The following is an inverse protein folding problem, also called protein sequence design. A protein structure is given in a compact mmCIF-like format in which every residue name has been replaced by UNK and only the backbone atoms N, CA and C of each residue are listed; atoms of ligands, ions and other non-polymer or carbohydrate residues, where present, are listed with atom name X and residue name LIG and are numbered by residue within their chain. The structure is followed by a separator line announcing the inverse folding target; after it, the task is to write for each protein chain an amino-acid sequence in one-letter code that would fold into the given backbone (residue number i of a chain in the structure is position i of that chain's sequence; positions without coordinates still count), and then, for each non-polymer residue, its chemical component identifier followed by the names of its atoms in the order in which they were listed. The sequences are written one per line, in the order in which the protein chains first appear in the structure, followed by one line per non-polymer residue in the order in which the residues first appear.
data_IF_259474098322
#
_entry.id   IF_259474098322
#
_cell.length_a   1.000
_cell.length_b   1.000
_cell.length_c   1.000
_cell.angle_alpha   90.00
_cell.angle_beta   90.00
_cell.angle_gamma   90.00
#
_symmetry.space_group_name_H-M   'P 1'
#
loop_
_entity.id
_entity.type
_entity.pdbx_description
1 polymer ?
#
# COMPACT_ATOMS: atom_id res chain seq x y z
N UNK A 1 -7.05 -17.16 20.18
CA UNK A 1 -6.78 -15.95 20.65
C UNK A 1 -7.97 -15.64 21.43
N UNK A 2 -7.72 -14.76 22.86
CA UNK A 2 -8.75 -14.19 23.10
C UNK A 2 -9.58 -12.95 21.96
N UNK A 3 -11.08 -13.07 22.96
CA UNK A 3 -11.55 -11.97 22.18
C UNK A 3 -11.51 -10.35 22.09
N UNK A 4 -10.18 -10.04 22.91
CA UNK A 4 -9.43 -8.77 22.88
C UNK A 4 -8.74 -8.39 21.35
N UNK A 5 -7.67 -9.71 21.33
CA UNK A 5 -6.65 -9.86 20.62
C UNK A 5 -6.99 -9.85 19.21
N UNK A 6 -8.37 -10.72 19.05
CA UNK A 6 -9.18 -10.78 17.36
C UNK A 6 -9.47 -9.52 16.98
N UNK A 7 -10.10 -8.54 18.25
CA UNK A 7 -10.71 -7.39 17.67
C UNK A 7 -9.43 -6.51 17.88
N UNK A 8 -8.37 -6.13 18.16
CA UNK A 8 -6.87 -5.75 17.89
C UNK A 8 -6.69 -5.83 16.34
N UNK A 9 -6.50 -6.91 16.33
CA UNK A 9 -5.88 -8.09 14.67
C UNK A 9 -7.09 -7.64 13.79
N UNK A 10 -7.94 -7.27 13.87
CA UNK A 10 -9.58 -6.95 13.02
C UNK A 10 -9.07 -4.87 12.79
N UNK A 11 -9.00 -4.45 14.18
CA UNK A 11 -8.67 -2.61 13.97
C UNK A 11 -7.51 -2.80 13.02
N UNK A 12 -6.64 -3.42 12.95
CA UNK A 12 -5.12 -3.11 12.56
C UNK A 12 -5.28 -3.70 11.05
N UNK A 13 -6.48 -4.50 10.66
CA UNK A 13 -6.37 -5.06 9.13
C UNK A 13 -5.49 -5.87 9.08
N UNK A 14 -4.90 -6.79 9.65
CA UNK A 14 -3.49 -7.51 9.58
C UNK A 14 -2.93 -8.30 8.50
N UNK A 15 -4.25 -9.22 8.04
CA UNK A 15 -3.51 -9.18 6.18
C UNK A 15 -3.80 -8.36 5.08
N UNK A 16 -4.55 -7.75 5.76
CA UNK A 16 -4.36 -5.98 4.40
C UNK A 16 -2.70 -5.76 4.05
N UNK A 17 -2.19 -5.68 5.69
CA UNK A 17 -0.47 -5.50 5.65
C UNK A 17 0.63 -6.48 4.63
N UNK A 18 0.13 -7.44 3.46
CA UNK A 18 0.75 -8.06 2.68
C UNK A 18 1.46 -7.63 1.49
N UNK A 19 0.91 -6.05 1.38
CA UNK A 19 1.55 -5.07 0.07
C UNK A 19 2.58 -4.42 0.84
N UNK A 20 2.58 -3.99 2.41
CA UNK A 20 3.40 -3.19 2.88
C UNK A 20 5.46 -3.78 2.66
N UNK A 21 5.32 -4.70 3.25
CA UNK A 21 6.61 -5.07 3.15
C UNK A 21 7.46 -5.03 1.92
N UNK A 22 6.85 -5.13 0.86
CA UNK A 22 6.90 -5.70 -0.57
C UNK A 22 7.67 -3.26 -0.98
N UNK A 23 7.36 -2.76 -0.51
CA UNK A 23 7.76 -1.47 -0.68
C UNK A 23 9.20 -1.25 0.24
N UNK A 24 9.14 -1.41 1.20
CA UNK A 24 10.05 -1.58 2.05
C UNK A 24 11.65 -2.22 1.42
N UNK A 25 10.98 -3.71 0.66
CA UNK A 25 11.94 -4.53 0.50
C UNK A 25 12.36 -3.82 -1.09
N UNK A 26 11.63 -2.76 -1.79
CA UNK A 26 11.83 -2.83 -3.48
C UNK A 26 12.75 -1.49 -3.07
N UNK A 27 12.54 -0.30 -2.11
CA UNK A 27 13.56 -0.26 -1.32
C UNK A 27 14.93 -0.23 -1.26
N UNK A 28 15.25 -1.28 -0.48
CA UNK A 28 16.61 -1.98 0.42
C UNK A 28 16.96 -2.82 -1.36
N UNK A 29 16.45 -3.08 -2.21
CA UNK A 29 16.97 -3.46 -3.28
C UNK A 29 17.54 -2.57 -3.81
N UNK A 30 16.76 -1.45 -4.19
CA UNK A 30 17.20 -0.45 -5.14
C UNK A 30 18.20 0.34 -4.42
N UNK A 31 18.94 0.33 -3.05
CA UNK A 31 19.73 0.38 -2.18
C UNK A 31 20.99 -0.57 -2.00
N UNK A 32 20.74 -1.37 -2.83
CA UNK A 32 21.97 -2.48 -3.07
C UNK A 32 21.91 -3.83 -1.77
N UNK A 33 20.85 -3.42 -1.01
CA UNK A 33 20.77 -3.93 0.61
C UNK A 33 19.64 -4.77 0.57
N UNK A 34 19.17 -5.83 -0.21
CA UNK A 34 17.93 -6.21 -0.56
C UNK A 34 17.54 -7.11 0.91
N UNK A 35 18.49 -7.67 1.61
CA UNK A 35 17.98 -8.45 2.69
C UNK A 35 18.94 -7.96 3.69
N UNK A 36 18.83 -8.60 4.87
CA UNK A 36 19.37 -8.01 6.48
C UNK A 36 18.38 -7.98 7.12
N UNK A 37 19.43 -7.72 8.28
CA UNK A 37 18.74 -6.75 9.85
C UNK A 37 18.67 -5.33 9.60
N UNK A 38 18.96 -4.67 8.46
CA UNK A 38 18.00 -3.16 8.12
C UNK A 38 16.95 -3.42 7.45
N UNK A 39 16.88 -4.22 6.25
CA UNK A 39 15.97 -4.79 5.72
C UNK A 39 14.57 -5.24 6.33
N UNK A 40 14.63 -5.46 7.31
CA UNK A 40 14.22 -6.24 8.26
C UNK A 40 13.08 -5.71 8.78
N UNK A 41 14.46 -4.53 9.72
CA UNK A 41 14.15 -3.52 11.18
C UNK A 41 13.24 -2.29 10.23
N UNK A 42 13.48 -1.89 9.20
CA UNK A 42 12.89 -0.90 8.54
C UNK A 42 11.66 -1.17 7.91
N UNK A 43 11.25 -2.84 7.52
CA UNK A 43 10.03 -3.46 6.77
C UNK A 43 9.53 -3.40 8.46
N UNK A 44 9.79 -3.66 9.11
CA UNK A 44 9.09 -3.39 10.51
C UNK A 44 8.05 -2.12 11.24
N UNK A 45 8.99 -1.39 10.75
CA UNK A 45 9.10 0.52 11.13
C UNK A 45 7.17 0.53 9.98
N UNK A 46 7.69 -0.08 9.02
CA UNK A 46 6.71 0.50 7.72
C UNK A 46 5.02 -0.26 8.27
N UNK A 47 5.33 -1.66 8.60
CA UNK A 47 4.40 -2.17 8.77
C UNK A 47 3.83 -1.90 10.37
N UNK A 48 4.07 -1.22 10.82
CA UNK A 48 4.10 -0.44 12.28
C UNK A 48 3.20 0.89 11.74
N UNK A 49 3.65 1.56 11.40
CA UNK A 49 3.31 2.70 10.11
C UNK A 49 1.92 2.57 9.88
N UNK A 50 1.88 1.51 9.00
CA UNK A 50 0.69 1.23 7.98
C UNK A 50 -0.49 0.61 9.07
N UNK A 51 -0.28 -0.15 10.01
CA UNK A 51 -1.05 -1.31 10.70
C UNK A 51 -1.29 0.85 11.85
N UNK A 52 -0.74 1.39 12.46
CA UNK A 52 -0.98 2.79 13.20
C UNK A 52 -2.59 3.48 12.19
N UNK A 53 -1.82 3.77 11.08
CA UNK A 53 -2.83 4.28 9.77
C UNK A 53 -4.05 3.80 9.77
N UNK A 54 -4.73 1.99 9.88
CA UNK A 54 -5.22 1.64 9.80
C UNK A 54 -6.28 1.77 11.50
N UNK A 55 -5.50 1.45 12.57
CA UNK A 55 -6.09 1.97 13.51
C UNK A 55 -6.82 3.13 13.69
N UNK A 56 -6.01 4.07 13.26
CA UNK A 56 -6.35 5.85 13.01
C UNK A 56 -7.85 5.56 11.90
N UNK A 57 -7.63 5.02 10.73
CA UNK A 57 -8.63 5.03 9.84
C UNK A 57 -10.01 5.17 10.73
N UNK A 58 -10.05 3.84 11.13
CA UNK A 58 -11.43 3.38 12.02
C UNK A 58 -11.85 4.15 13.11
N UNK A 59 -10.71 4.91 13.84
CA UNK A 59 -10.94 5.80 14.76
C UNK A 59 -11.63 7.05 13.87
N UNK A 60 -10.92 7.44 12.87
CA UNK A 60 -11.45 8.76 12.57
C UNK A 60 -12.51 8.13 11.54
N UNK A 61 -13.05 7.37 11.26
CA UNK A 61 -14.66 7.09 10.47
C UNK A 61 -15.27 6.46 11.57
N UNK A 62 -15.18 6.27 12.50
CA UNK A 62 -16.22 5.96 13.44
C UNK A 62 -17.36 5.92 13.65
N UNK A 63 -17.83 7.27 13.32
CA UNK A 63 -19.27 8.10 13.28
C UNK A 63 -19.71 7.24 11.84
N UNK A 64 -19.36 7.08 10.64
CA UNK A 64 -20.15 6.91 9.75
C UNK A 64 -19.77 5.34 9.32
N UNK A 65 -19.28 4.76 10.41
CA UNK A 65 -18.50 3.49 10.26
C UNK A 65 -20.21 2.85 11.45
N UNK A 66 -20.41 3.69 12.07
CA UNK A 66 -21.32 3.56 13.23
C UNK A 66 -22.92 2.54 12.38
N UNK A 67 -22.90 3.53 11.07
CA UNK A 67 -23.86 3.63 10.40
C UNK A 67 -24.14 2.39 9.12
N UNK A 68 -22.95 2.78 8.74
CA UNK A 68 -22.22 1.71 7.04
C UNK A 68 -22.06 0.54 7.44
N UNK A 69 -21.40 0.17 8.61
CA UNK A 69 -20.01 -1.37 9.29
C UNK A 69 -20.68 -1.17 10.65
N UNK A 70 -21.50 -1.47 11.13
CA UNK A 70 -21.74 -1.13 12.60
C UNK A 70 -20.98 -2.71 13.31
N UNK A 71 -20.31 -3.48 12.23
CA UNK A 71 -20.19 -4.80 12.87
C UNK A 71 -18.43 -4.77 13.03
N UNK A 72 -17.70 -3.17 12.66
CA UNK A 72 -16.45 -3.21 12.48
C UNK A 72 -15.91 -2.55 14.51
N UNK A 73 -15.19 -3.02 14.39
CA UNK A 73 -14.35 -3.25 16.10
C UNK A 73 -14.80 -2.17 17.00
N UNK A 74 -14.60 -0.62 16.44
CA UNK A 74 -15.21 0.32 17.34
C UNK A 74 -16.67 0.62 17.61
N UNK A 75 -17.61 0.78 16.35
CA UNK A 75 -19.11 0.87 16.66
C UNK A 75 -19.92 -0.29 17.37
N UNK A 76 -19.11 -1.82 17.06
CA UNK A 76 -19.69 -2.69 17.58
C UNK A 76 -19.24 -2.96 19.42
N UNK A 77 -18.29 -1.83 19.93
CA UNK A 77 -18.29 -1.54 21.02
C UNK A 77 -17.00 -2.68 21.61
N UNK A 78 -16.69 -3.28 20.57
CA UNK A 78 -15.21 -4.48 20.90
C UNK A 78 -13.81 -4.06 21.01
N UNK A 79 -14.03 -2.43 20.66
CA UNK A 79 -12.43 -1.66 20.63
C UNK A 79 -13.06 0.05 21.26
N UNK A 80 -12.66 0.20 22.24
CA UNK A 80 -12.81 1.57 22.54
C UNK A 80 -12.29 2.66 22.00
N UNK A 81 -12.79 3.79 21.31
CA UNK A 81 -12.38 4.75 20.59
C UNK A 81 -10.83 5.46 20.84
N UNK A 82 -10.77 5.87 22.30
CA UNK A 82 -9.64 5.48 23.32
C UNK A 82 -8.12 4.26 22.96
N UNK A 83 -8.48 3.57 22.87
CA UNK A 83 -7.84 2.37 22.79
C UNK A 83 -7.33 2.28 21.29
N UNK A 84 -8.32 2.33 20.21
CA UNK A 84 -7.69 2.86 19.28
C UNK A 84 -6.58 3.66 18.96
N UNK A 85 -6.88 4.84 18.77
CA UNK A 85 -6.16 6.03 19.32
C UNK A 85 -5.09 5.57 19.68
N UNK A 86 -4.60 5.03 20.89
CA UNK A 86 -3.70 4.45 21.63
C UNK A 86 -2.55 3.40 20.70
N UNK A 87 -3.40 2.62 20.30
CA UNK A 87 -2.35 1.32 19.12
C UNK A 87 -2.20 2.37 18.42
N UNK A 88 -2.82 3.55 17.57
CA UNK A 88 -2.14 3.96 16.35
C UNK A 88 -1.06 5.01 16.70
N UNK A 89 -1.19 5.48 17.92
CA UNK A 89 0.10 6.52 18.17
C UNK A 89 1.28 5.62 18.81
N UNK A 90 0.76 4.45 19.59
CA UNK A 90 1.96 3.69 20.31
C UNK A 90 2.27 2.72 18.67
N UNK A 91 1.90 2.38 17.77
CA UNK A 91 2.50 1.80 16.32
C UNK A 91 3.35 3.30 16.00
N UNK A 92 2.89 4.20 15.70
CA UNK A 92 3.51 5.44 15.41
C UNK A 92 4.85 5.44 16.05
N UNK A 93 4.63 6.00 17.27
CA UNK A 93 6.00 5.88 17.72
C UNK A 93 6.79 4.75 17.99
N UNK A 94 6.53 3.77 18.20
CA UNK A 94 7.27 2.33 17.89
C UNK A 94 8.02 2.30 16.44
N UNK A 95 7.33 2.19 15.22
CA UNK A 95 7.59 2.43 13.95
C UNK A 95 8.95 3.62 13.90
N UNK A 96 8.60 4.83 14.42
CA UNK A 96 9.12 5.80 14.22
C UNK A 96 10.95 5.33 15.19
N UNK A 97 10.80 4.55 15.99
CA UNK A 97 11.71 3.91 16.90
C UNK A 97 12.74 3.25 16.38
N UNK A 98 12.09 2.35 15.39
CA UNK A 98 12.51 1.42 14.69
C UNK A 98 13.56 1.90 13.83
N UNK A 99 12.49 2.31 13.12
CA UNK A 99 13.81 3.33 11.89
C UNK A 99 14.79 4.19 12.53
N UNK A 100 14.62 4.94 13.92
CA UNK A 100 15.65 5.90 13.90
C UNK A 100 16.74 4.51 14.32
N UNK A 101 16.67 3.66 15.04
CA UNK A 101 17.50 2.93 15.34
C UNK A 101 18.49 2.09 14.43
N UNK A 102 17.29 1.65 13.17
CA UNK A 102 17.88 0.73 12.19
C UNK A 102 18.82 1.63 10.97
N UNK A 103 17.98 3.04 11.14
CA UNK A 103 18.57 3.73 9.69
C UNK A 103 18.95 5.39 9.93
N UNK A 104 19.27 5.49 11.76
CA UNK A 104 19.49 6.88 11.98
C UNK A 104 18.77 7.98 11.64
N UNK A 105 19.75 8.98 11.60
CA UNK A 105 18.73 10.13 11.25
C UNK A 105 18.00 10.27 9.92
N UNK A 106 18.33 9.83 8.59
CA UNK A 106 18.29 9.15 7.36
C UNK A 106 17.15 8.94 7.33
N UNK A 107 17.24 7.80 7.96
CA UNK A 107 15.31 7.10 7.53
C UNK A 107 14.35 8.06 8.58
N UNK A 108 14.98 8.17 9.82
CA UNK A 108 13.68 9.79 10.24
C UNK A 108 13.41 10.86 9.73
N UNK A 109 14.52 11.40 8.84
CA UNK A 109 14.16 11.99 7.63
C UNK A 109 12.50 11.56 6.69
N UNK A 110 12.59 10.37 7.06
CA UNK A 110 11.95 9.57 5.63
C UNK A 110 10.45 9.15 6.40
N UNK A 111 10.58 8.72 8.17
CA UNK A 111 9.81 8.17 8.51
C UNK A 111 8.87 8.89 9.40
N UNK A 112 9.29 10.63 9.85
CA UNK A 112 8.43 11.41 9.92
C UNK A 112 7.52 11.91 8.94
N UNK A 113 7.86 12.11 8.13
CA UNK A 113 6.48 12.34 6.70
C UNK A 113 6.23 11.68 6.58
N UNK A 114 6.38 10.03 6.38
CA UNK A 114 5.46 9.16 6.01
C UNK A 114 4.35 9.68 7.39
N UNK A 115 4.95 8.77 8.42
CA UNK A 115 3.51 8.78 9.99
C UNK A 115 2.89 10.36 9.57
N UNK A 116 3.48 11.91 9.52
CA UNK A 116 2.71 12.84 9.12
C UNK A 116 1.52 12.49 8.17
N UNK A 117 2.09 12.00 6.53
CA UNK A 117 1.26 11.74 5.93
C UNK A 117 0.01 10.82 6.17
N UNK A 118 0.31 9.79 6.81
CA UNK A 118 -0.64 8.85 6.94
C UNK A 118 -1.73 9.91 8.31
N UNK A 119 -1.22 10.32 9.28
CA UNK A 119 -2.20 10.89 10.09
C UNK A 119 -3.00 12.33 9.16
N UNK A 120 -2.48 12.88 8.69
CA UNK A 120 -2.86 14.16 7.59
C UNK A 120 -3.89 13.38 6.71
N UNK A 121 -3.82 12.07 6.23
CA UNK A 121 -4.56 11.67 5.09
C UNK A 121 -5.79 11.04 5.87
N UNK A 122 -5.69 10.43 6.89
CA UNK A 122 -7.11 9.91 7.76
C UNK A 122 -7.87 10.65 8.42
N UNK A 123 -7.02 12.03 8.95
CA UNK A 123 -7.90 13.38 9.63
C UNK A 123 -8.25 14.12 8.52
N UNK A 124 -7.92 14.66 7.57
CA UNK A 124 -7.83 15.81 6.90
C UNK A 124 -7.98 15.54 5.26
N UNK A 125 -7.02 14.76 4.83
CA UNK A 125 -7.00 14.97 3.46
C UNK A 125 -7.99 13.81 2.34
N UNK A 126 -8.63 12.43 3.30
CA UNK A 126 -8.78 11.58 2.42
C UNK A 126 -10.21 11.86 1.76
N UNK A 127 -10.86 12.86 2.29
CA UNK A 127 -12.04 13.15 1.44
C UNK A 127 -12.19 14.07 0.64
N UNK A 128 -10.84 15.08 0.55
CA UNK A 128 -10.50 15.72 -0.40
C UNK A 128 -10.24 15.47 -1.73
N UNK A 129 -9.76 16.66 -2.59
CA UNK A 129 -8.78 16.43 -3.86
C UNK A 129 -7.66 15.88 -3.47
N UNK A 130 -6.86 15.99 -2.83
CA UNK A 130 -5.77 15.67 -2.24
C UNK A 130 -5.31 14.48 -1.53
N UNK A 131 -6.42 13.62 -1.67
CA UNK A 131 -6.82 12.06 -1.14
C UNK A 131 -5.97 11.30 -1.87
N UNK A 132 -6.16 11.24 -3.11
CA UNK A 132 -5.20 10.46 -3.85
C UNK A 132 -3.29 10.42 -3.54
N UNK A 133 -3.45 11.88 -4.25
CA UNK A 133 -1.57 12.46 -3.41
C UNK A 133 -1.30 12.14 -2.05
N UNK A 134 -1.95 12.35 -1.41
CA UNK A 134 -1.32 11.60 0.17
C UNK A 134 -1.26 10.10 0.31
N UNK A 135 -2.08 9.62 -0.48
CA UNK A 135 -2.34 7.84 -0.68
C UNK A 135 -0.54 7.67 -1.31
N UNK A 136 -0.59 8.07 -2.27
CA UNK A 136 0.56 8.00 -3.37
C UNK A 136 1.74 8.61 -2.95
N UNK A 137 1.93 9.83 -1.66
CA UNK A 137 3.10 10.37 -0.93
C UNK A 137 3.47 9.27 -0.01
N UNK A 138 2.26 8.59 0.88
CA UNK A 138 2.30 7.79 1.74
C UNK A 138 3.22 6.01 1.23
N UNK A 139 3.00 6.12 0.05
CA UNK A 139 3.42 4.66 -0.78
C UNK A 139 4.72 4.96 -1.05
N UNK A 140 4.93 5.69 -1.42
CA UNK A 140 6.30 6.95 -2.28
C UNK A 140 7.57 6.88 -1.06
N UNK A 141 7.09 7.70 0.12
CA UNK A 141 7.91 7.34 1.29
C UNK A 141 8.04 6.36 2.15
N UNK A 142 7.16 5.44 1.85
CA UNK A 142 7.44 3.67 2.78
C UNK A 142 8.44 3.02 1.57
N UNK A 143 8.36 3.23 -0.03
CA UNK A 143 9.46 2.74 -0.39
C UNK A 143 11.14 3.13 -0.32
N UNK A 144 10.84 4.68 0.37
CA UNK A 144 12.43 5.39 0.87
C UNK A 144 12.17 5.14 2.27
N UNK A 145 11.54 4.96 2.72
CA UNK A 145 12.13 4.49 4.12
C UNK A 145 12.44 3.32 4.39
N UNK A 146 12.24 2.29 3.29
CA UNK A 146 13.28 1.14 2.94
C UNK A 146 14.11 1.19 2.54
N UNK A 147 14.44 2.08 1.60
CA UNK A 147 15.96 2.41 1.45
C UNK A 147 16.57 2.95 2.14
N UNK A 148 16.05 3.53 3.61
CA UNK A 148 16.54 4.46 4.82
C UNK A 148 16.83 5.77 3.87
N UNK A 149 16.30 5.97 3.12
CA UNK A 149 16.39 7.18 2.69
C UNK A 149 17.86 7.73 1.48
N UNK A 150 17.84 6.74 1.10
CA UNK A 150 18.86 6.65 0.04
C UNK A 150 17.95 7.29 -1.41
N UNK A 151 18.91 8.20 -2.49
CA UNK A 151 18.44 8.47 -3.47
C UNK A 151 18.41 7.34 -4.58
N UNK A 152 19.00 6.46 -4.26
CA UNK A 152 18.93 5.04 -5.40
C UNK A 152 17.47 4.52 -5.32
N UNK A 153 16.60 4.92 -4.68
CA UNK A 153 15.67 4.19 -4.61
C UNK A 153 14.25 5.22 -5.50
N UNK A 154 14.65 6.67 -5.63
CA UNK A 154 13.33 7.14 -5.74
C UNK A 154 12.69 6.70 -7.53
N UNK A 155 13.34 6.45 -7.62
CA UNK A 155 12.66 5.82 -9.42
C UNK A 155 11.98 5.01 -9.10
N UNK A 156 12.02 3.78 -7.81
CA UNK A 156 10.99 2.68 -7.82
C UNK A 156 10.35 3.42 -6.50
N UNK A 157 10.48 4.54 -5.76
CA UNK A 157 9.71 4.95 -4.93
C UNK A 157 8.42 5.71 -6.00
N UNK A 158 8.77 6.74 -6.97
CA UNK A 158 7.73 7.39 -8.12
C UNK A 158 7.05 6.33 -8.47
N UNK A 159 7.57 5.28 -9.05
CA UNK A 159 6.96 3.66 -9.86
C UNK A 159 5.89 3.74 -8.92
N UNK A 160 5.86 3.14 -7.77
CA UNK A 160 4.86 2.45 -6.67
C UNK A 160 3.91 3.89 -6.38
N UNK A 161 4.54 5.21 -6.15
CA UNK A 161 3.49 6.06 -5.89
C UNK A 161 2.68 6.92 -7.16
N UNK A 162 3.16 6.79 -8.26
CA UNK A 162 2.42 6.92 -9.83
C UNK A 162 1.11 6.01 -9.68
N UNK A 163 1.20 4.43 -9.68
CA UNK A 163 0.45 3.55 -9.39
C UNK A 163 -0.35 3.57 -8.65
N UNK A 164 0.10 3.75 -7.22
CA UNK A 164 -1.43 4.01 -5.80
C UNK A 164 -1.90 5.52 -6.48
N UNK A 165 -1.60 6.39 -6.81
CA UNK A 165 -2.39 7.43 -7.41
C UNK A 165 -3.15 7.01 -7.78
N UNK A 166 -2.83 6.57 -9.43
CA UNK A 166 -3.94 6.24 -10.29
C UNK A 166 -5.00 5.40 -10.09
N UNK A 167 -4.62 4.40 -9.13
CA UNK A 167 -5.74 3.03 -8.49
C UNK A 167 -6.35 4.08 -7.31
N UNK A 168 -5.85 5.26 -6.62
CA UNK A 168 -6.89 5.78 -5.77
C UNK A 168 -7.72 7.00 -5.98
N UNK A 169 -7.36 7.20 -7.36
CA UNK A 169 -8.07 8.41 -8.58
C UNK A 169 -9.26 7.35 -9.12
N UNK A 170 -9.10 6.08 -9.49
CA UNK A 170 -10.20 5.19 -9.84
C UNK A 170 -11.03 5.02 -8.48
N UNK A 171 -10.47 4.85 -7.39
CA UNK A 171 -11.41 4.03 -6.03
C UNK A 171 -12.04 5.17 -6.56
N UNK A 172 -12.31 6.42 -6.11
CA UNK A 172 -13.11 7.64 -5.78
C UNK A 172 -14.74 7.26 -6.87
N UNK A 173 -14.58 6.48 -7.78
CA UNK A 173 -15.57 6.33 -8.88
C UNK A 173 -16.47 5.22 -8.69
N UNK A 174 -16.12 4.14 -7.30
CA UNK A 174 -16.69 2.68 -7.55
C UNK A 174 -17.98 2.51 -6.74
N UNK A 175 -18.70 3.89 -6.61
CA UNK A 175 -20.20 3.99 -6.12
C UNK A 175 -20.78 4.42 -8.18
N UNK A 176 -19.98 5.48 -8.22
CA UNK A 176 -20.89 5.98 -9.62
C UNK A 176 -20.66 5.57 -10.36
N UNK A 177 -19.32 4.66 -10.93
CA UNK A 177 -18.74 4.40 -12.28
C UNK A 177 -17.87 6.06 -12.48
N UNK A 178 -17.61 5.78 -13.48
CA UNK A 178 -16.44 6.94 -14.24
C UNK A 178 -16.66 7.51 -15.62
N UNK A 179 -15.87 8.27 -16.17
CA UNK A 179 -16.13 8.74 -17.31
C UNK A 179 -14.93 7.89 -18.16
N UNK A 180 -15.44 7.22 -19.23
CA UNK A 180 -14.02 6.91 -19.93
C UNK A 180 -12.42 6.97 -19.85
N UNK A 181 -12.28 8.59 -19.80
CA UNK A 181 -11.45 9.06 -20.19
C UNK A 181 -10.69 8.78 -18.20
N UNK A 182 -10.91 8.40 -17.13
CA UNK A 182 -10.20 8.38 -15.95
C UNK A 182 -10.13 6.94 -16.07
N UNK A 183 -10.74 5.70 -15.90
CA UNK A 183 -9.84 4.39 -16.76
C UNK A 183 -8.63 4.38 -17.72
N UNK A 184 -9.17 5.00 -18.92
CA UNK A 184 -8.21 5.16 -20.08
C UNK A 184 -6.45 5.90 -19.32
N UNK A 185 -7.06 6.66 -18.18
CA UNK A 185 -5.30 7.53 -17.89
C UNK A 185 -4.81 6.39 -16.83
N UNK A 186 -5.54 5.93 -15.86
CA UNK A 186 -4.66 4.94 -15.33
C UNK A 186 -4.76 3.38 -15.88
N UNK A 187 -5.00 2.91 -16.86
CA UNK A 187 -4.22 2.01 -18.21
C UNK A 187 -3.34 2.93 -18.32
N UNK A 188 -2.79 4.15 -18.74
CA UNK A 188 -1.60 4.46 -19.83
C UNK A 188 -0.59 4.66 -18.63
N UNK A 189 -1.22 4.74 -17.14
CA UNK A 189 0.16 4.91 -16.40
C UNK A 189 0.04 3.81 -16.03
N UNK A 190 -0.50 2.27 -16.08
CA UNK A 190 0.06 1.34 -16.32
C UNK A 190 0.85 0.63 -17.35
N UNK A 191 0.74 0.92 -18.52
CA UNK A 191 1.30 0.71 -19.64
C UNK A 191 2.66 1.89 -19.17
N UNK A 192 2.62 2.69 -19.10
CA UNK A 192 3.49 3.66 -18.34
C UNK A 192 5.11 3.14 -17.79
N UNK A 193 4.09 2.63 -16.72
CA UNK A 193 5.29 2.08 -15.50
C UNK A 193 6.11 0.53 -16.13
N UNK A 194 5.31 0.03 -17.31
CA UNK A 194 6.10 -1.02 -18.30
C UNK A 194 6.90 -0.79 -19.08
N UNK A 195 6.60 0.47 -20.01
CA UNK A 195 7.53 0.96 -20.92
C UNK A 195 8.79 1.64 -20.21
N UNK A 196 8.53 2.50 -19.29
CA UNK A 196 9.68 3.00 -18.53
C UNK A 196 10.75 1.84 -18.01
N UNK A 197 10.32 0.80 -17.55
CA UNK A 197 11.22 -0.59 -17.10
C UNK A 197 12.07 -0.92 -18.13
N UNK A 198 12.04 -1.01 -19.34
CA UNK A 198 12.97 -0.78 -20.57
C UNK A 198 13.14 -2.48 -20.72
N UNK A 199 14.82 -2.56 -21.08
CA UNK A 199 15.05 -4.33 -21.31
C UNK A 199 15.42 -4.31 -19.84
N UNK A 200 14.91 -5.49 -19.30
CA UNK A 200 14.64 -6.24 -18.13
C UNK A 200 15.12 -7.61 -17.88
N UNK A 201 15.77 -8.77 -17.26
CA UNK A 201 15.63 -9.62 -17.16
C UNK A 201 14.92 -10.55 -16.91
N UNK A 202 14.34 -12.19 -17.06
CA UNK A 202 13.40 -12.72 -17.65
C UNK A 202 12.62 -12.60 -16.28
N UNK A 203 13.09 -12.50 -15.52
CA UNK A 203 12.19 -12.93 -14.01
C UNK A 203 11.43 -11.34 -14.19
N UNK A 204 12.15 -9.71 -13.52
CA UNK A 204 11.77 -8.87 -13.63
C UNK A 204 10.63 -8.64 -15.00
N UNK A 205 10.76 -9.27 -16.23
CA UNK A 205 9.74 -9.35 -17.50
C UNK A 205 8.86 -10.12 -17.30
N UNK A 206 8.70 -10.88 -16.39
CA UNK A 206 7.58 -11.97 -16.02
C UNK A 206 6.81 -11.19 -14.95
N UNK A 207 7.46 -10.96 -13.89
CA UNK A 207 6.75 -10.07 -12.92
C UNK A 207 5.77 -8.73 -13.40
N UNK A 208 6.59 -7.84 -13.96
CA UNK A 208 6.19 -6.22 -14.66
C UNK A 208 4.88 -6.98 -15.43
N UNK A 209 5.31 -7.83 -16.16
CA UNK A 209 3.85 -8.93 -17.46
C UNK A 209 2.96 -8.79 -16.73
N UNK A 210 3.15 -9.77 -15.50
CA UNK A 210 2.15 -10.19 -14.22
C UNK A 210 1.05 -8.87 -13.88
N UNK A 211 2.10 -7.47 -13.63
CA UNK A 211 1.65 -6.59 -13.27
C UNK A 211 0.67 -5.86 -14.59
N UNK A 212 1.70 -5.68 -15.57
CA UNK A 212 0.58 -5.41 -16.51
C UNK A 212 -0.51 -5.76 -16.92
N UNK A 213 -0.58 -7.50 -17.12
CA UNK A 213 -2.20 -8.11 -17.42
C UNK A 213 -2.98 -8.15 -16.40
N UNK A 214 -2.28 -8.93 -14.89
CA UNK A 214 -3.54 -8.54 -14.38
C UNK A 214 -4.41 -6.93 -14.15
N UNK A 215 -3.32 -5.68 -13.32
CA UNK A 215 -4.08 -4.39 -13.54
C UNK A 215 -4.95 -3.98 -14.87
N UNK A 216 -3.86 -3.89 -15.87
CA UNK A 216 -3.86 -2.94 -17.02
C UNK A 216 -5.19 -4.02 -17.61
N UNK A 217 -5.71 -5.08 -18.11
CA UNK A 217 -6.87 -5.97 -18.75
C UNK A 217 -8.38 -5.33 -17.54
N UNK A 218 -8.38 -5.26 -16.34
CA UNK A 218 -9.00 -4.82 -15.70
C UNK A 218 -9.38 -3.41 -15.93
N UNK A 219 -8.40 -2.91 -16.22
CA UNK A 219 -8.70 -1.08 -16.74
C UNK A 219 -9.02 -0.98 -18.07
N UNK A 220 -8.80 -1.69 -19.05
CA UNK A 220 -9.51 -1.65 -20.05
C UNK A 220 -10.79 -2.37 -20.65
N UNK A 221 -11.03 -3.46 -19.72
CA UNK A 221 -12.74 -3.64 -19.11
C UNK A 221 -13.27 -2.64 -18.67
N UNK A 222 -13.11 -1.61 -17.82
CA UNK A 222 -13.27 -0.32 -17.16
C UNK A 222 -13.44 0.66 -18.01
N UNK A 223 -12.59 0.64 -19.25
CA UNK A 223 -12.27 1.85 -20.12
C UNK A 223 -13.58 1.56 -21.28
N UNK A 224 -13.60 0.27 -21.64
CA UNK A 224 -15.03 0.25 -22.53
C UNK A 224 -16.42 -0.06 -22.04
N UNK A 225 -16.70 -0.12 -20.37
CA UNK A 225 -17.63 -0.04 -19.70
C UNK A 225 -17.23 0.68 -18.47
N UNK A 226 -17.28 1.62 -17.94
CA UNK A 226 -16.94 2.73 -16.89
C UNK A 226 -17.83 2.46 -15.80
N UNK A 227 -18.77 1.40 -15.84
CA UNK A 227 -19.71 0.83 -14.68
C UNK A 227 -19.24 0.40 -13.22
N UNK A 228 -19.95 0.92 -12.23
CA UNK A 228 -19.23 0.80 -10.79
C UNK A 228 -18.80 -0.49 -11.13
N UNK A 229 -19.29 -1.46 -11.50
CA UNK A 229 -18.94 -2.97 -10.84
C UNK A 229 -17.74 -2.80 -11.72
N UNK A 230 -17.40 -2.73 -12.88
CA UNK A 230 -16.17 -2.97 -13.53
C UNK A 230 -15.12 -1.94 -13.03
N UNK A 231 -15.23 -0.63 -12.65
CA UNK A 231 -14.26 0.30 -11.72
C UNK A 231 -14.16 -0.47 -10.48
N UNK A 232 -14.58 -0.73 -9.57
CA UNK A 232 -14.53 -1.75 -8.79
C UNK A 232 -13.52 -2.97 -8.98
N UNK A 233 -14.01 -3.70 -9.96
CA UNK A 233 -13.27 -4.82 -10.23
C UNK A 233 -11.49 -4.23 -10.95
N UNK A 234 -11.23 -3.27 -11.08
CA UNK A 234 -10.11 -2.72 -11.68
C UNK A 234 -9.21 -2.22 -10.96
N UNK A 235 -10.05 -1.60 -10.04
CA UNK A 235 -9.05 -1.02 -8.62
C UNK A 235 -8.78 -2.04 -7.45
N UNK A 236 -9.96 -3.22 -7.46
CA UNK A 236 -9.43 -4.55 -6.31
C UNK A 236 -8.52 -4.76 -7.53
N UNK A 237 -7.92 -5.12 -8.94
CA UNK A 237 -6.71 -5.04 -9.86
C UNK A 237 -5.65 -5.00 -9.34
N UNK A 238 -5.78 -3.48 -8.92
CA UNK A 238 -4.80 -2.38 -9.06
C UNK A 238 -3.89 -3.08 -7.56
N UNK A 239 -5.03 -3.14 -6.35
CA UNK A 239 -4.39 -3.32 -5.54
C UNK A 239 -3.81 -4.44 -4.85
N UNK A 240 -3.93 -5.68 -6.03
CA UNK A 240 -3.23 -6.62 -6.09
C UNK A 240 -2.14 -6.79 -7.01
N UNK A 241 -2.06 -5.99 -7.62
CA UNK A 241 -1.29 -6.06 -8.85
C UNK A 241 0.07 -4.81 -8.48
N UNK A 242 -0.06 -4.03 -6.97
CA UNK A 242 0.85 -3.70 -6.36
C UNK A 242 2.03 -4.76 -6.08
N UNK A 243 1.49 -5.95 -5.67
CA UNK A 243 2.96 -7.07 -5.47
C UNK A 243 3.50 -7.56 -6.30
N UNK A 244 3.08 -7.80 -7.60
CA UNK A 244 4.26 -8.08 -8.72
C UNK A 244 4.76 -7.00 -9.26
N UNK A 245 4.32 -5.73 -9.05
CA UNK A 245 4.84 -4.48 -9.75
C UNK A 245 5.98 -4.23 -8.44
N UNK A 246 6.16 -4.39 -7.01
CA UNK A 246 6.92 -4.78 -6.69
C UNK A 246 7.98 -5.58 -6.38
N UNK A 247 7.71 -6.53 -6.90
CA UNK A 247 8.66 -8.05 -6.76
C UNK A 247 9.33 -7.62 -8.30
N UNK A 248 8.62 -7.41 -9.12
CA UNK A 248 8.84 -6.58 -10.29
C UNK A 248 10.46 -5.10 -10.31
N UNK A 249 10.33 -4.16 -9.62
CA UNK A 249 11.20 -3.67 -9.60
C UNK A 249 12.51 -4.27 -8.35
N UNK A 250 12.09 -5.19 -7.82
CA UNK A 250 13.13 -5.80 -6.88
C UNK A 250 14.49 -6.91 -8.24
N UNK A 251 13.09 -7.21 -8.35
CA UNK A 251 14.35 -7.81 -9.84
C UNK A 251 14.98 -7.69 -10.36
N UNK A 252 14.83 -6.11 -10.85
CA UNK A 252 15.23 -5.32 -12.14
C UNK A 252 16.86 -4.87 -11.06
N UNK A 253 16.93 -5.06 -9.56
CA UNK A 253 18.35 -5.12 -9.49
C UNK A 253 19.30 -6.17 -8.75
N UNK A 254 18.65 -7.21 -9.49
CA UNK A 254 18.89 -8.59 -9.61
C UNK A 254 18.67 -8.80 -8.25
N UNK A 255 18.26 -9.22 -7.35
CA UNK A 255 17.20 -9.31 -6.34
C UNK A 255 16.30 -10.34 -6.40
N UNK A 256 16.56 -11.30 -6.98
CA UNK A 256 15.71 -12.43 -7.57
C UNK A 256 15.18 -13.21 -6.03
N UNK A 257 15.89 -13.43 -5.02
CA UNK A 257 15.54 -13.79 -3.84
C UNK A 257 14.26 -13.23 -3.56
N UNK A 258 14.83 -12.34 -3.51
CA UNK A 258 13.60 -10.88 -2.47
C UNK A 258 12.02 -10.73 -3.16
N UNK A 259 12.84 -11.03 -4.59
CA UNK A 259 11.67 -10.34 -5.89
C UNK A 259 10.54 -11.79 -5.50
N UNK A 260 11.03 -12.89 -5.25
CA UNK A 260 10.05 -14.19 -5.40
C UNK A 260 9.20 -14.60 -3.78
N UNK A 261 10.16 -14.17 -2.91
CA UNK A 261 9.58 -13.99 -1.39
C UNK A 261 8.52 -13.06 -1.70
N UNK A 262 8.46 -12.05 -2.23
CA UNK A 262 7.42 -10.67 -2.17
C UNK A 262 6.59 -11.11 -3.15
N UNK A 263 7.22 -11.87 -4.37
CA UNK A 263 5.94 -12.53 -5.44
C UNK A 263 4.95 -13.73 -4.98
N UNK A 264 5.36 -14.20 -3.43
CA UNK A 264 4.76 -15.62 -3.27
C UNK A 264 3.49 -14.86 -2.34
N UNK A 265 3.46 -13.82 -1.84
CA UNK A 265 2.72 -13.07 -0.86
C UNK A 265 1.30 -12.49 -1.91
N UNK A 266 1.20 -12.99 -3.63
CA UNK A 266 0.36 -12.35 -4.61
C UNK A 266 -0.95 -13.67 -4.51
N UNK A 267 -0.51 -14.55 -4.90
CA UNK A 267 -1.76 -15.89 -4.42
C UNK A 267 -2.48 -15.79 -3.16
N UNK A 268 -1.82 -15.33 -1.81
CA UNK A 268 -1.88 -15.52 -0.60
C UNK A 268 -3.14 -14.18 -0.69
N UNK A 269 -2.35 -12.95 -0.67
CA UNK A 269 -3.56 -11.98 -1.07
C UNK A 269 -4.80 -11.82 -1.69
N UNK A 270 -4.79 -12.63 -2.88
CA UNK A 270 -5.74 -12.63 -3.72
C UNK A 270 -6.72 -13.83 -3.07
N UNK A 271 -6.10 -14.67 -2.28
CA UNK A 271 -6.98 -15.98 -1.77
C UNK A 271 -7.69 -15.18 -0.24
N UNK A 272 -6.91 -14.65 0.37
CA UNK A 272 -7.68 -13.64 1.55
C UNK A 272 -8.70 -12.32 1.26
N UNK A 273 -8.41 -12.01 -0.18
CA UNK A 273 -9.62 -11.06 -0.38
C UNK A 273 -10.97 -11.53 -0.70
N UNK A 274 -10.60 -12.58 -1.35
CA UNK A 274 -12.16 -13.58 -1.66
C UNK A 274 -13.18 -13.76 -0.26
N UNK A 275 -12.04 -14.00 1.28
CA UNK A 275 -13.12 -14.43 2.49
C UNK A 275 -13.17 -12.89 3.08
N UNK A 276 -12.18 -11.92 2.93
CA UNK A 276 -12.54 -10.37 3.69
C UNK A 276 -12.69 -9.70 2.55
N UNK A 277 -13.69 -8.63 2.65
CA UNK A 277 -13.65 -7.81 2.03
C UNK A 277 -12.46 -6.38 2.07
N UNK A 278 -11.34 -5.93 0.72
CA UNK A 278 -10.11 -5.26 0.89
C UNK A 278 -10.48 -4.01 1.62
N UNK A 279 -12.39 -3.60 0.96
CA UNK A 279 -12.76 -2.30 1.22
C UNK A 279 -13.51 -1.83 2.25
#
# INVERSE_FOLDING_TARGET
MGAPVKALVELVRAPAALTVPGDAVAGAAASGWPFGRRTLALTGASVCIYWAGMALNDYADRHLDAIERPERPIPSGRVKPATALGVATGLTAGGLGIAAAAGGRRALRVALPLAATVWAYDFVLKETVFGPAAMAAARTLDVLLGAGGARAAVPAALTVGAHTYAVTQLSRSEVDGAKPALPAATLAATAGVRVAAGRVGPLASALLGTYALTTGRAQYDAVRDPAAPKIRRAVGAGIHGMIPLQAGLIARTGAWRSALAVAAAFPIARALSRKVSPT
#
